data_IF_027012995662
#
_entry.id   IF_027012995662
#
_cell.length_a   1.000
_cell.length_b   1.000
_cell.length_c   1.000
_cell.angle_alpha   90.00
_cell.angle_beta   90.00
_cell.angle_gamma   90.00
#
_symmetry.space_group_name_H-M   'P 1'
#
loop_
_entity.id
_entity.type
_entity.pdbx_description
1 polymer ?
#
# COMPACT_ATOMS: atom_id res chain seq x y z
N UNK A 1 5.98 64.81 33.78
CA UNK A 1 5.83 63.93 33.04
C UNK A 1 4.94 63.19 32.20
N UNK A 2 5.45 63.07 30.92
CA UNK A 2 4.97 62.48 30.13
C UNK A 2 4.95 61.48 30.15
N UNK A 3 4.01 60.36 30.04
CA UNK A 3 3.95 58.55 29.90
C UNK A 3 4.30 58.10 29.01
N UNK A 4 5.00 57.45 28.48
CA UNK A 4 5.21 56.79 27.16
C UNK A 4 4.52 55.75 27.11
N UNK A 5 3.05 55.25 26.40
CA UNK A 5 2.57 54.34 26.02
C UNK A 5 2.82 53.22 25.44
N UNK A 6 3.88 52.33 25.45
CA UNK A 6 4.47 51.73 24.74
C UNK A 6 2.96 50.27 24.15
N UNK A 7 2.26 50.62 22.84
CA UNK A 7 1.82 50.24 22.00
C UNK A 7 2.32 48.27 21.90
N UNK A 8 2.45 47.31 22.46
CA UNK A 8 2.53 46.17 22.34
C UNK A 8 1.05 45.37 20.99
N UNK A 9 1.64 45.39 20.02
CA UNK A 9 0.96 44.78 18.88
C UNK A 9 0.96 43.29 18.98
N UNK A 10 0.17 42.70 19.60
CA UNK A 10 0.02 41.02 19.52
C UNK A 10 0.36 41.16 17.84
N UNK A 11 1.02 40.50 17.33
CA UNK A 11 1.00 40.24 15.81
C UNK A 11 -0.16 38.16 16.30
N UNK A 12 -0.99 38.31 15.46
CA UNK A 12 -2.17 36.71 15.61
C UNK A 12 -1.17 35.86 14.39
N UNK A 13 -0.45 34.69 14.58
CA UNK A 13 -0.63 33.91 13.85
C UNK A 13 -1.46 32.87 13.59
N UNK A 14 -2.32 33.68 12.52
CA UNK A 14 -3.40 32.54 12.15
C UNK A 14 -2.67 32.27 10.95
N UNK A 15 -1.98 31.01 10.74
CA UNK A 15 -1.75 30.44 9.60
C UNK A 15 -2.75 29.05 9.56
N UNK A 16 -3.81 29.50 8.79
CA UNK A 16 -4.66 28.73 7.99
C UNK A 16 -3.84 28.45 6.81
N UNK A 17 -3.12 27.73 6.91
CA UNK A 17 -2.31 27.20 5.01
C UNK A 17 -3.48 26.55 4.60
N UNK A 18 -4.30 26.85 4.23
CA UNK A 18 -5.40 26.19 2.71
C UNK A 18 -4.77 24.93 2.01
N UNK A 19 -3.84 24.24 2.20
CA UNK A 19 -3.67 23.27 1.36
C UNK A 19 -4.02 23.38 0.16
N UNK A 20 -3.95 24.30 -1.20
CA UNK A 20 -4.71 23.60 -2.18
C UNK A 20 -4.67 22.23 -2.63
N UNK A 21 -6.15 21.84 -2.71
CA UNK A 21 -6.37 20.57 -3.27
C UNK A 21 -6.25 19.58 -4.90
N UNK A 22 -4.71 19.70 -5.38
CA UNK A 22 -3.99 19.44 -6.51
C UNK A 22 -2.91 19.52 -6.55
N UNK A 23 -2.42 18.63 -5.86
CA UNK A 23 -0.55 18.32 -5.89
C UNK A 23 -0.75 16.67 -5.97
N UNK A 24 -1.88 15.60 -6.37
CA UNK A 24 -2.16 14.70 -6.56
C UNK A 24 -1.75 14.26 -8.00
N UNK A 25 -2.22 15.47 -9.05
CA UNK A 25 -2.06 15.05 -10.21
C UNK A 25 -0.74 15.31 -10.75
N UNK A 26 0.71 15.80 -10.19
CA UNK A 26 1.98 15.85 -9.90
C UNK A 26 2.67 14.60 -9.78
N UNK A 27 1.64 13.37 -8.75
CA UNK A 27 2.54 12.35 -8.38
C UNK A 27 2.70 11.65 -9.86
N UNK A 28 1.98 11.20 -11.10
CA UNK A 28 1.92 10.02 -12.05
C UNK A 28 2.81 10.69 -12.64
N UNK A 29 3.04 11.39 -13.50
CA UNK A 29 3.76 11.66 -14.38
C UNK A 29 5.54 11.89 -13.65
N UNK A 30 5.62 11.54 -13.11
CA UNK A 30 7.06 11.99 -12.27
C UNK A 30 7.22 10.69 -11.60
N UNK A 31 6.92 9.22 -11.44
CA UNK A 31 6.91 8.59 -10.86
C UNK A 31 7.89 7.50 -11.85
N UNK A 32 7.49 7.86 -13.38
CA UNK A 32 8.68 6.95 -14.48
C UNK A 32 10.02 7.37 -14.22
N UNK A 33 10.35 8.56 -14.09
CA UNK A 33 12.11 8.99 -13.80
C UNK A 33 12.38 8.51 -12.65
N UNK A 34 11.65 7.88 -11.48
CA UNK A 34 12.06 8.54 -10.22
C UNK A 34 12.87 6.71 -9.87
N UNK A 35 13.96 6.30 -9.33
CA UNK A 35 14.74 5.28 -8.83
C UNK A 35 13.75 4.05 -8.35
N UNK A 36 13.71 2.52 -8.63
CA UNK A 36 13.10 1.63 -8.06
C UNK A 36 13.34 1.49 -6.19
N UNK A 37 14.55 2.24 -6.07
CA UNK A 37 14.61 2.03 -4.05
C UNK A 37 13.89 3.34 -3.75
N UNK A 38 13.95 4.32 -4.27
CA UNK A 38 13.08 6.24 -4.39
C UNK A 38 11.89 5.81 -4.28
N UNK A 39 11.15 4.79 -4.77
CA UNK A 39 9.68 4.60 -5.44
C UNK A 39 9.51 3.69 -3.83
N UNK A 40 10.00 2.84 -3.66
CA UNK A 40 9.65 2.07 -1.88
C UNK A 40 9.66 3.04 -1.00
N UNK A 41 10.58 3.64 -0.91
CA UNK A 41 10.49 4.81 0.33
C UNK A 41 9.20 5.76 0.35
N UNK A 42 9.03 6.11 -0.66
CA UNK A 42 7.88 7.23 -1.32
C UNK A 42 6.60 5.91 -0.88
N UNK A 43 6.10 4.59 -1.21
CA UNK A 43 5.39 3.59 -0.92
C UNK A 43 5.47 3.71 0.30
N UNK A 44 6.60 3.33 1.39
CA UNK A 44 6.30 3.14 2.82
C UNK A 44 5.98 4.70 3.44
N UNK A 45 6.19 5.83 2.81
CA UNK A 45 5.78 7.27 3.32
C UNK A 45 4.27 7.69 2.70
N UNK A 46 3.51 6.92 2.22
CA UNK A 46 2.35 7.27 1.28
C UNK A 46 1.57 7.24 2.32
N UNK A 47 0.63 7.97 2.48
CA UNK A 47 -0.36 8.49 3.52
C UNK A 47 -1.87 7.64 3.10
N UNK A 48 -2.08 7.33 1.88
CA UNK A 48 -3.31 7.32 1.28
C UNK A 48 -3.08 6.39 -0.07
N UNK A 49 -4.04 5.69 -0.30
CA UNK A 49 -4.84 4.91 -1.42
C UNK A 49 -4.37 5.52 -2.53
N UNK A 50 -4.72 6.81 -2.76
CA UNK A 50 -4.42 7.68 -3.64
C UNK A 50 -2.68 8.02 -4.17
N UNK A 51 -2.37 8.33 -2.82
CA UNK A 51 -0.45 8.26 -3.45
C UNK A 51 -0.11 7.38 -3.62
N UNK A 52 -0.47 5.46 -3.04
CA UNK A 52 0.20 4.97 -3.12
C UNK A 52 0.06 4.22 -5.04
N UNK A 53 -1.47 4.27 -5.46
CA UNK A 53 -1.46 3.61 -6.59
C UNK A 53 -0.54 4.10 -7.86
N UNK A 54 -0.03 5.27 -8.49
CA UNK A 54 0.72 5.74 -9.13
C UNK A 54 2.29 4.87 -9.13
N UNK A 55 2.82 4.84 -7.29
CA UNK A 55 3.82 3.96 -7.25
C UNK A 55 4.18 3.07 -7.17
N UNK A 56 2.92 1.99 -6.79
CA UNK A 56 2.73 0.55 -7.30
C UNK A 56 2.24 0.16 -9.07
N UNK A 57 1.66 1.21 -9.03
CA UNK A 57 1.60 1.16 -10.83
C UNK A 57 3.27 0.88 -11.25
N UNK A 58 3.62 1.74 -11.03
CA UNK A 58 5.32 1.39 -11.47
C UNK A 58 6.22 0.54 -10.84
N UNK A 59 6.21 0.29 -9.64
CA UNK A 59 6.49 -0.76 -8.83
C UNK A 59 6.62 -1.97 -9.81
N UNK A 60 5.31 -2.64 -10.11
CA UNK A 60 4.95 -3.47 -10.69
C UNK A 60 5.39 -3.67 -12.05
N UNK A 61 4.93 -2.21 -12.96
CA UNK A 61 5.36 -2.16 -14.24
C UNK A 61 7.32 -2.41 -14.47
N UNK A 62 7.95 -2.42 -12.85
CA UNK A 62 9.45 -2.70 -13.66
C UNK A 62 9.28 -4.41 -12.95
N UNK A 63 8.51 -4.95 -12.30
CA UNK A 63 8.45 -6.27 -11.78
C UNK A 63 9.11 -6.26 -9.98
N UNK A 64 9.37 -4.97 -9.43
CA UNK A 64 9.57 -4.51 -8.36
C UNK A 64 8.70 -4.98 -7.09
N UNK A 65 8.00 -6.58 -6.71
CA UNK A 65 7.04 -6.15 -6.32
C UNK A 65 6.84 -6.40 -4.83
N UNK A 66 7.85 -6.81 -4.20
CA UNK A 66 8.87 -6.87 -2.58
C UNK A 66 9.74 -5.84 -2.56
N UNK A 67 9.70 -5.51 -1.14
CA UNK A 67 11.06 -4.85 -0.67
C UNK A 67 11.24 -5.14 0.69
N UNK A 68 11.95 -6.14 1.36
CA UNK A 68 11.72 -6.38 2.59
C UNK A 68 10.42 -6.54 3.28
N UNK A 69 10.04 -5.44 3.97
CA UNK A 69 8.33 -5.90 4.76
C UNK A 69 7.34 -5.48 4.10
N UNK A 70 8.14 -4.43 3.19
CA UNK A 70 7.10 -3.52 2.42
C UNK A 70 6.56 -4.47 0.87
N UNK A 71 5.80 -4.28 0.38
CA UNK A 71 5.24 -4.86 -1.11
C UNK A 71 3.94 -4.12 -1.67
N UNK A 72 3.78 -4.78 -2.69
CA UNK A 72 2.70 -4.15 -3.71
C UNK A 72 1.74 -4.51 -2.96
N UNK A 73 0.62 -3.98 -2.99
CA UNK A 73 -1.01 -4.22 -2.51
C UNK A 73 -0.93 -4.85 -0.33
N UNK A 74 0.22 -4.10 -0.04
CA UNK A 74 0.00 -4.22 1.57
C UNK A 74 -0.88 -3.68 1.78
N UNK A 75 -1.47 -2.39 1.71
CA UNK A 75 -2.69 -1.25 2.02
C UNK A 75 -3.72 -1.68 0.89
N UNK A 76 -3.14 -1.38 -0.42
CA UNK A 76 -4.33 -1.05 -1.07
C UNK A 76 -5.32 -2.21 -1.87
N UNK A 77 -4.72 -3.50 -0.99
CA UNK A 77 -5.52 -4.61 -1.99
C UNK A 77 -6.83 -4.81 -1.12
N UNK A 78 -7.13 -4.07 0.00
CA UNK A 78 -7.99 -4.30 0.56
C UNK A 78 -9.85 -3.39 -0.11
N UNK A 79 -8.98 -2.49 -0.92
CA UNK A 79 -9.81 -1.26 -1.57
C UNK A 79 -10.38 -2.10 -2.72
N UNK A 80 -9.17 -2.94 -3.36
CA UNK A 80 -9.69 -3.80 -4.62
C UNK A 80 -11.13 -4.38 -4.50
N UNK A 81 -12.03 -3.59 -5.57
CA UNK A 81 -13.35 -4.10 -5.69
C UNK A 81 -14.33 -3.23 -5.22
N UNK A 82 -14.21 -2.20 -4.07
CA UNK A 82 -14.53 -1.79 -3.34
C UNK A 82 -14.82 -0.20 -4.31
N UNK A 83 -16.22 -0.42 -4.77
CA UNK A 83 -16.96 1.18 -5.48
C UNK A 83 -16.60 1.99 -4.70
N UNK A 84 -15.67 3.23 -5.26
CA UNK A 84 -15.55 4.43 -4.77
C UNK A 84 -15.60 5.57 -5.94
N UNK A 85 -15.63 5.04 -6.91
CA UNK A 85 -15.87 6.37 -7.88
C UNK A 85 -17.54 5.71 -9.00
N UNK A 86 -18.28 6.72 -8.84
CA UNK A 86 -19.61 6.21 -9.83
C UNK A 86 -19.08 6.49 -11.12
N UNK A 87 -19.79 5.13 -11.81
CA UNK A 87 -19.40 5.19 -13.22
C UNK A 87 -20.91 5.25 -14.01
N UNK A 88 -21.18 5.61 -15.07
CA UNK A 88 -22.25 5.64 -15.57
C UNK A 88 -22.25 4.31 -17.06
N UNK A 89 -23.10 3.48 -16.51
CA UNK A 89 -23.78 1.94 -17.17
C UNK A 89 -23.07 2.31 -18.83
N UNK A 90 -23.26 3.29 -19.41
CA UNK A 90 -22.96 3.64 -20.80
C UNK A 90 -22.19 4.23 -21.09
N UNK A 91 -20.63 4.37 -20.36
CA UNK A 91 -19.72 5.19 -20.30
C UNK A 91 -19.08 4.65 -21.74
N UNK A 92 -18.75 6.31 -22.98
CA UNK A 92 -17.89 5.69 -23.62
C UNK A 92 -16.42 5.60 -23.74
N UNK A 93 -15.87 4.33 -24.20
CA UNK A 93 -14.69 3.53 -24.12
C UNK A 93 -13.81 3.81 -25.19
N UNK A 94 -12.73 4.79 -24.99
CA UNK A 94 -11.64 5.27 -26.20
C UNK A 94 -10.88 4.13 -26.24
N UNK A 95 -10.57 3.17 -25.54
CA UNK A 95 -9.25 2.14 -25.12
C UNK A 95 -10.19 1.18 -24.33
N UNK A 96 -9.17 -0.36 -24.65
CA UNK A 96 -9.79 -1.54 -23.60
C UNK A 96 -8.28 -2.21 -23.03
N UNK A 97 -8.59 -2.59 -22.43
CA UNK A 97 -7.45 -3.62 -21.44
C UNK A 97 -6.32 -4.27 -22.30
N UNK A 98 -7.10 -4.89 -23.41
CA UNK A 98 -5.98 -5.44 -24.75
C UNK A 98 -4.89 -4.67 -25.32
N UNK A 99 -5.57 -2.82 -24.98
CA UNK A 99 -4.67 -2.03 -25.49
C UNK A 99 -3.20 -1.75 -25.12
N UNK A 100 -2.80 -2.55 -23.73
CA UNK A 100 -2.01 -2.00 -23.01
C UNK A 100 -1.27 -3.48 -22.96
N UNK A 101 0.25 -3.29 -22.94
CA UNK A 101 1.30 -4.49 -22.86
C UNK A 101 1.22 -4.72 -21.18
N UNK A 102 0.50 -4.25 -20.08
CA UNK A 102 0.41 -5.09 -19.08
C UNK A 102 -0.57 -4.49 -18.31
N UNK A 103 -1.42 -5.30 -17.37
CA UNK A 103 -2.04 -4.52 -16.61
C UNK A 103 -1.37 -3.05 -15.51
N UNK A 104 -0.28 -3.10 -15.26
CA UNK A 104 0.55 -2.00 -14.68
C UNK A 104 0.63 -0.97 -15.47
N UNK A 105 0.55 -1.19 -17.29
CA UNK A 105 1.30 -0.24 -18.31
C UNK A 105 -0.61 0.88 -18.10
N UNK A 106 -1.57 -0.14 -18.09
CA UNK A 106 -2.89 0.19 -18.39
C UNK A 106 -3.23 0.94 -16.97
N UNK A 107 -3.37 0.48 -15.66
CA UNK A 107 -2.65 1.66 -14.45
C UNK A 107 -2.16 2.93 -14.80
N UNK A 108 -1.34 2.77 -14.95
CA UNK A 108 -0.19 4.13 -15.11
C UNK A 108 -1.05 5.31 -16.30
N UNK A 109 -1.69 4.70 -17.61
CA UNK A 109 -2.05 5.20 -17.96
C UNK A 109 -3.23 5.75 -17.64
N UNK A 110 -4.53 5.19 -17.05
CA UNK A 110 -5.84 4.90 -16.39
C UNK A 110 -5.12 6.74 -15.25
N UNK A 111 -4.28 6.62 -14.78
CA UNK A 111 -3.71 7.47 -13.81
C UNK A 111 -3.08 8.72 -14.36
N UNK A 112 -2.58 8.79 -15.37
CA UNK A 112 -2.04 9.68 -16.25
C UNK A 112 -3.51 10.85 -16.91
N UNK A 113 -4.25 9.97 -17.28
CA UNK A 113 -5.45 10.46 -18.08
C UNK A 113 -6.34 11.24 -17.10
N UNK A 114 -6.49 11.02 -15.88
CA UNK A 114 -6.81 11.52 -14.82
C UNK A 114 -7.68 11.29 -13.78
N UNK A 115 -7.40 9.58 -14.35
CA UNK A 115 -8.06 8.61 -12.96
C UNK A 115 -7.59 9.18 -11.63
N UNK A 116 -8.36 8.10 -10.54
CA UNK A 116 -10.01 7.18 -10.87
C UNK A 116 -11.21 8.44 -10.81
N UNK A 117 -10.71 9.87 -10.52
CA UNK A 117 -11.86 10.59 -10.60
C UNK A 117 -12.56 11.12 -11.97
N UNK A 118 -11.66 10.74 -12.85
CA UNK A 118 -12.07 10.93 -14.26
C UNK A 118 -11.65 9.88 -15.09
N UNK A 119 -12.71 8.38 -15.56
CA UNK A 119 -12.39 7.89 -16.51
C UNK A 119 -12.67 7.40 -17.52
N UNK A 120 -11.84 8.64 -18.74
CA UNK A 120 -12.33 8.73 -19.71
C UNK A 120 -12.18 7.82 -20.73
N UNK A 121 -11.63 6.63 -20.57
CA UNK A 121 -11.28 5.65 -21.44
C UNK A 121 -12.43 4.70 -20.88
N UNK A 122 -13.27 4.48 -19.88
CA UNK A 122 -13.96 3.38 -19.23
C UNK A 122 -13.01 1.95 -19.02
N UNK A 123 -11.88 2.57 -18.85
CA UNK A 123 -11.00 1.69 -18.25
C UNK A 123 -11.25 0.54 -16.61
N UNK A 124 -11.58 1.49 -16.07
CA UNK A 124 -12.27 1.51 -14.17
C UNK A 124 -14.18 1.24 -14.68
N UNK A 125 -13.97 0.00 -14.99
CA UNK A 125 -15.85 0.14 -14.73
C UNK A 125 -16.45 -0.28 -13.83
N UNK A 126 -15.62 -0.98 -12.57
CA UNK A 126 -16.55 -1.14 -11.26
C UNK A 126 -16.56 0.44 -10.68
N UNK A 127 -15.13 0.98 -11.20
CA UNK A 127 -15.20 2.04 -10.27
C UNK A 127 -14.31 1.99 -8.99
N UNK A 128 -13.55 0.95 -8.62
CA UNK A 128 -12.61 0.98 -7.67
C UNK A 128 -11.44 1.32 -7.66
N UNK A 129 -11.01 2.39 -8.67
CA UNK A 129 -9.96 2.80 -9.11
C UNK A 129 -8.78 2.15 -8.96
N UNK A 130 -8.57 1.13 -9.81
CA UNK A 130 -7.83 0.05 -10.44
C UNK A 130 -8.22 -0.21 -11.77
N UNK A 131 -7.83 0.44 -12.70
CA UNK A 131 -7.89 0.16 -14.14
C UNK A 131 -8.38 -1.24 -14.06
N UNK A 132 -8.37 -1.90 -15.30
CA UNK A 132 -8.36 -3.12 -15.77
C UNK A 132 -8.27 -4.45 -14.97
N UNK A 133 -7.29 -5.39 -15.10
CA UNK A 133 -7.18 -6.46 -14.32
C UNK A 133 -5.78 -5.42 -13.01
N UNK A 134 -5.73 -4.73 -13.19
CA UNK A 134 -4.47 -4.21 -11.99
C UNK A 134 -4.63 -4.71 -10.86
N UNK A 135 -6.12 -4.47 -10.30
CA UNK A 135 -6.89 -5.24 -8.75
C UNK A 135 -6.30 -6.29 -8.51
N UNK A 136 -6.45 -7.40 -9.92
CA UNK A 136 -6.07 -9.07 -9.43
C UNK A 136 -4.26 -9.18 -9.49
N UNK A 137 -3.32 -8.11 -9.38
CA UNK A 137 -2.31 -7.93 -9.88
C UNK A 137 -1.68 -7.51 -8.54
N UNK A 138 -2.44 -7.17 -7.70
CA UNK A 138 -2.43 -6.19 -6.25
C UNK A 138 -3.10 -6.97 -5.25
N UNK A 139 -4.37 -7.99 -5.58
CA UNK A 139 -4.77 -8.83 -4.72
C UNK A 139 -3.88 -9.57 -4.71
N UNK A 140 -3.23 -10.22 -6.03
CA UNK A 140 -2.38 -12.02 -5.99
C UNK A 140 -1.17 -11.38 -5.37
N UNK A 141 -0.56 -10.27 -5.43
CA UNK A 141 0.56 -9.77 -4.53
C UNK A 141 0.76 -10.62 -3.28
N UNK A 142 -0.58 -9.37 -2.40
CA UNK A 142 -0.56 -9.20 -1.43
C UNK A 142 -1.32 -10.72 -0.62
N UNK A 143 -2.10 -11.41 -1.26
CA UNK A 143 -2.12 -12.68 -0.52
C UNK A 143 -0.79 -13.86 -0.49
N UNK A 144 0.33 -13.16 -1.63
CA UNK A 144 1.55 -14.43 -1.70
C UNK A 144 2.37 -13.75 -0.52
N UNK A 145 2.44 -12.35 -0.17
CA UNK A 145 3.35 -12.07 0.92
C UNK A 145 2.35 -11.90 2.21
N UNK A 146 1.67 -11.50 2.32
CA UNK A 146 0.70 -11.80 3.74
C UNK A 146 0.28 -12.77 4.05
N UNK A 147 0.52 -14.35 3.46
CA UNK A 147 0.45 -15.87 4.14
C UNK A 147 2.03 -16.08 4.76
N UNK A 148 2.73 -15.43 4.13
CA UNK A 148 4.36 -15.50 4.80
C UNK A 148 4.59 -14.82 6.08
N UNK A 149 3.84 -13.71 6.32
CA UNK A 149 3.83 -13.16 7.58
C UNK A 149 3.18 -13.78 8.47
N UNK A 150 2.39 -14.83 8.13
CA UNK A 150 1.76 -15.61 9.03
C UNK A 150 2.35 -17.00 9.30
N UNK A 151 3.09 -17.47 8.43
CA UNK A 151 3.62 -18.40 8.75
C UNK A 151 5.20 -18.16 9.95
N UNK A 152 5.55 -16.55 9.77
CA UNK A 152 6.77 -16.21 10.29
C UNK A 152 6.13 -16.05 12.01
N UNK A 153 4.78 -16.00 12.44
CA UNK A 153 4.68 -16.06 14.33
C UNK A 153 4.27 -17.21 14.55
N UNK A 154 5.35 -18.47 14.13
CA UNK A 154 6.03 -19.78 14.76
C UNK A 154 6.69 -19.60 15.51
N UNK A 155 7.62 -18.55 15.96
CA UNK A 155 8.72 -18.86 17.15
C UNK A 155 8.29 -17.67 18.59
N UNK A 156 7.45 -18.77 19.35
CA UNK A 156 7.21 -18.77 20.45
C UNK A 156 8.01 -17.91 21.14
N UNK A 157 8.33 -16.95 21.98
CA UNK A 157 9.42 -16.90 22.82
C UNK A 157 9.46 -17.82 23.75
N UNK A 158 11.02 -18.33 23.51
CA UNK A 158 11.55 -19.30 24.40
C UNK A 158 11.56 -18.49 25.86
N UNK A 159 10.73 -18.67 26.65
CA UNK A 159 10.98 -18.48 27.82
C UNK A 159 12.57 -19.21 28.29
N UNK A 160 13.45 -18.92 29.11
CA UNK A 160 14.57 -20.11 30.07
C UNK A 160 14.01 -21.02 30.60
N UNK A 161 13.07 -21.97 30.06
CA UNK A 161 12.73 -23.33 30.98
C UNK A 161 12.14 -23.82 30.28
N UNK A 162 12.69 -24.77 29.76
CA UNK A 162 12.61 -26.16 28.32
C UNK A 162 11.82 -26.90 29.08
N UNK A 163 10.77 -27.45 29.75
CA UNK A 163 10.47 -27.98 29.95
C UNK A 163 8.59 -28.22 29.78
N UNK A 164 7.96 -28.92 29.10
CA UNK A 164 6.78 -28.64 28.56
C UNK A 164 6.22 -30.35 29.32
N UNK A 165 4.74 -30.00 29.14
CA UNK A 165 4.00 -31.20 30.21
C UNK A 165 3.10 -31.78 29.01
N UNK A 166 3.68 -33.08 28.53
CA UNK A 166 2.52 -34.28 28.02
C UNK A 166 1.34 -34.41 27.88
N UNK A 167 0.91 -34.64 27.27
CA UNK A 167 -0.91 -35.40 27.39
C UNK A 167 -0.97 -36.48 28.16
N UNK A 168 -0.44 -36.71 28.50
CA UNK A 168 -0.42 -38.16 29.53
C UNK A 168 0.57 -37.77 31.17
N UNK A 169 0.84 -35.99 31.57
CA UNK A 169 0.91 -36.20 32.26
C UNK A 169 2.58 -35.96 32.64
N UNK A 170 3.43 -36.56 31.58
CA UNK A 170 5.28 -36.38 31.62
C UNK A 170 5.50 -35.02 30.97
N UNK A 171 7.02 -34.40 32.03
CA UNK A 171 7.47 -33.43 30.80
C UNK A 171 8.13 -33.85 29.73
N UNK A 172 8.65 -33.13 29.11
CA UNK A 172 9.72 -32.97 28.01
C UNK A 172 9.98 -31.59 27.02
N UNK A 173 11.69 -31.85 26.85
CA UNK A 173 12.32 -30.90 26.15
C UNK A 173 11.83 -31.19 24.71
N UNK A 174 12.00 -29.70 23.98
CA UNK A 174 12.25 -29.89 22.06
C UNK A 174 14.21 -29.93 22.09
N UNK A 175 14.29 -30.80 21.41
CA UNK A 175 15.07 -30.85 20.89
C UNK A 175 15.58 -29.89 19.85
N UNK A 176 16.92 -29.39 19.39
CA UNK A 176 17.26 -28.77 18.39
C UNK A 176 16.96 -29.16 17.05
N UNK A 177 16.67 -30.53 16.83
CA UNK A 177 15.79 -31.20 15.51
C UNK A 177 14.08 -30.84 15.85
N UNK A 178 13.41 -30.42 16.61
CA UNK A 178 12.01 -30.16 17.16
C UNK A 178 11.60 -31.52 17.66
N UNK A 179 12.25 -32.51 17.77
CA UNK A 179 11.71 -33.99 18.45
C UNK A 179 11.28 -33.84 20.15
N UNK A 180 10.51 -34.45 20.49
CA UNK A 180 10.08 -34.32 21.85
C UNK A 180 10.83 -35.24 22.42
N UNK A 181 11.72 -35.42 23.46
CA UNK A 181 12.76 -35.60 24.53
C UNK A 181 11.63 -35.68 25.71
N UNK A 182 11.39 -36.98 26.11
CA UNK A 182 10.57 -36.41 27.66
C UNK A 182 12.08 -37.37 28.87
N UNK A 183 12.93 -37.32 28.69
CA UNK A 183 14.25 -37.09 29.68
C UNK A 183 15.04 -36.24 29.58
N UNK A 184 14.72 -35.13 29.35
CA UNK A 184 15.21 -33.87 29.20
C UNK A 184 14.83 -33.07 30.34
N UNK A 185 13.92 -33.61 30.93
CA UNK A 185 13.26 -32.92 32.21
C UNK A 185 12.71 -34.12 32.78
#
# INVERSE_FOLDING_TARGET
>A
MALYFTALTMLPLVSCANVPASEHITAANMVETIPTETLWSMLSAASSDFEMRPVEAELVSRGSMVNGTEYVGRRTASSVGTRMFARAPNQPSGLNCSNFASPAAAQRYFLLAGGPTRDVDGLDRDGDGFACEFGNVIRQNSLRFSANSSKRKTHAEVEPSGCYVGPRGGTYTITASGRKNYGGC
#
